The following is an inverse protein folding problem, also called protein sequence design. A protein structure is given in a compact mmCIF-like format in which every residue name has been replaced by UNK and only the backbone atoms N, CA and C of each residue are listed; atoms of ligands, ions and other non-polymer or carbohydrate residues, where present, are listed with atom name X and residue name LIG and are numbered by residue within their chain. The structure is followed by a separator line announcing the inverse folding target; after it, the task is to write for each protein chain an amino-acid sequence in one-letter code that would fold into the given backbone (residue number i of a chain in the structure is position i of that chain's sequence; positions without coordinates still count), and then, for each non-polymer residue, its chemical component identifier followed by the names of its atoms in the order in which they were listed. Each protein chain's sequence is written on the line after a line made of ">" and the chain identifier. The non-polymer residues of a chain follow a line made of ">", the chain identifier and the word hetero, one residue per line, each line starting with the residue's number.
data_IF_060081472689
#
_entry.id   IF_060081472689
#
_cell.length_a   1.000
_cell.length_b   1.000
_cell.length_c   1.000
_cell.angle_alpha   90.00
_cell.angle_beta   90.00
_cell.angle_gamma   90.00
#
_symmetry.space_group_name_H-M   'P 1'
#
loop_
_entity.id
_entity.type
_entity.pdbx_description
1 polymer ?
#
# COMPACT_ATOMS: atom_id res chain seq x y z
N UNK A 1 -20.92 -28.71 -5.45
CA UNK A 1 -19.97 -28.86 -6.84
C UNK A 1 -19.05 -27.31 -6.36
N UNK A 2 -18.46 -27.12 -6.75
CA UNK A 2 -17.35 -25.67 -6.54
C UNK A 2 -17.82 -24.30 -7.06
N UNK A 3 -18.65 -23.67 -6.44
CA UNK A 3 -18.98 -22.30 -7.24
C UNK A 3 -17.76 -21.43 -7.97
N UNK A 4 -18.61 -21.12 -8.46
CA UNK A 4 -18.05 -20.64 -9.94
C UNK A 4 -17.57 -19.11 -9.24
N UNK A 5 -16.39 -18.07 -9.73
CA UNK A 5 -16.87 -16.87 -9.51
C UNK A 5 -16.56 -16.39 -10.51
N UNK A 6 -18.05 -15.23 -10.45
CA UNK A 6 -18.84 -14.57 -11.83
C UNK A 6 -17.82 -13.52 -11.76
N UNK A 7 -17.60 -12.58 -10.60
CA UNK A 7 -17.00 -11.45 -10.50
C UNK A 7 -16.18 -11.17 -9.59
N UNK A 8 -14.87 -10.91 -9.33
CA UNK A 8 -13.49 -10.14 -8.67
C UNK A 8 -13.91 -8.40 -8.47
N UNK A 9 -14.27 -7.89 -7.56
CA UNK A 9 -14.43 -6.48 -7.13
C UNK A 9 -13.38 -5.84 -6.18
N UNK A 10 -13.16 -5.28 -6.12
CA UNK A 10 -11.69 -4.27 -5.29
C UNK A 10 -12.35 -2.89 -4.65
N UNK A 11 -12.45 -2.90 -3.34
CA UNK A 11 -12.90 -1.51 -2.95
C UNK A 11 -12.12 -0.93 -1.93
N UNK A 12 -12.36 0.08 -1.83
CA UNK A 12 -11.37 0.79 -0.31
C UNK A 12 -12.80 1.51 0.12
N UNK A 13 -12.82 0.60 1.82
CA UNK A 13 -13.81 1.47 2.69
C UNK A 13 -13.04 1.99 3.79
N UNK A 14 -13.61 3.10 4.44
CA UNK A 14 -13.82 3.23 5.63
C UNK A 14 -13.61 2.05 6.70
N UNK A 15 -13.03 1.25 7.92
CA UNK A 15 -13.24 0.50 8.74
C UNK A 15 -14.46 1.19 9.12
N UNK A 16 -15.14 0.06 9.74
CA UNK A 16 -16.18 0.30 10.92
C UNK A 16 -17.52 1.07 10.31
N UNK A 17 -17.45 1.84 8.67
CA UNK A 17 -18.30 3.07 8.39
C UNK A 17 -18.73 2.23 6.92
N UNK A 18 -18.72 0.98 6.54
CA UNK A 18 -19.62 0.56 5.38
C UNK A 18 -21.12 0.91 5.26
N UNK A 19 -21.59 1.63 4.40
CA UNK A 19 -23.02 1.59 4.26
C UNK A 19 -23.50 1.49 3.00
N UNK A 20 -24.90 0.92 2.33
CA UNK A 20 -24.82 0.72 1.15
C UNK A 20 -24.94 1.93 0.48
N UNK A 21 -24.98 3.00 0.79
CA UNK A 21 -24.39 4.33 0.09
C UNK A 21 -23.59 4.12 -0.87
N UNK A 22 -22.93 4.94 -1.95
CA UNK A 22 -21.68 5.41 -2.55
C UNK A 22 -21.16 5.48 -1.64
N UNK A 23 -19.71 4.63 -1.61
CA UNK A 23 -19.30 3.89 -3.39
C UNK A 23 -20.02 2.52 -3.30
N UNK A 24 -20.40 2.10 -2.04
CA UNK A 24 -20.55 0.42 -1.91
C UNK A 24 -21.74 -0.13 -2.62
N UNK A 25 -22.85 0.46 -2.54
CA UNK A 25 -24.05 0.56 -3.41
C UNK A 25 -24.08 0.58 -5.12
N UNK A 26 -23.03 1.81 -5.56
CA UNK A 26 -23.08 1.76 -6.61
C UNK A 26 -22.06 0.73 -7.02
N UNK A 27 -21.30 0.30 -6.73
CA UNK A 27 -20.13 -1.10 -7.13
C UNK A 27 -21.05 -2.35 -7.15
N UNK A 28 -21.13 -2.76 -5.91
CA UNK A 28 -22.37 -3.84 -5.58
C UNK A 28 -23.63 -4.06 -6.20
N UNK A 29 -24.55 -3.37 -6.14
CA UNK A 29 -25.65 -3.23 -6.61
C UNK A 29 -26.07 -3.52 -7.70
N UNK A 30 -25.37 -3.44 -8.63
CA UNK A 30 -25.59 -3.80 -9.78
C UNK A 30 -24.91 -5.86 -9.63
N UNK A 31 -24.10 -6.11 -8.97
CA UNK A 31 -23.71 -7.81 -9.11
C UNK A 31 -24.65 -8.45 -7.90
N UNK A 32 -25.84 -7.84 -7.47
CA UNK A 32 -27.12 -8.69 -6.89
C UNK A 32 -26.84 -8.70 -5.63
N UNK A 33 -25.76 -8.58 -5.10
CA UNK A 33 -25.64 -9.24 -3.49
C UNK A 33 -26.11 -8.52 -2.40
N UNK A 34 -26.61 -9.14 -1.24
CA UNK A 34 -27.48 -8.23 -0.25
C UNK A 34 -26.18 -7.07 0.55
N UNK A 35 -26.71 -6.27 -0.06
CA UNK A 35 -25.79 -5.02 0.36
C UNK A 35 -25.84 -4.70 1.85
N UNK A 36 -26.59 -4.90 2.86
CA UNK A 36 -26.63 -5.06 4.28
C UNK A 36 -25.59 -5.98 5.04
N UNK A 37 -25.82 -7.49 4.38
CA UNK A 37 -25.29 -8.56 5.18
C UNK A 37 -23.93 -8.11 4.99
N UNK A 38 -23.40 -7.51 3.48
CA UNK A 38 -22.03 -7.11 3.21
C UNK A 38 -21.67 -6.15 4.15
N UNK A 39 -22.34 -4.81 4.53
CA UNK A 39 -21.75 -4.00 5.38
C UNK A 39 -21.33 -4.22 7.21
N UNK A 40 -22.47 -5.43 7.44
CA UNK A 40 -22.53 -5.88 8.53
C UNK A 40 -21.06 -6.68 8.82
N UNK A 41 -21.22 -7.77 8.00
CA UNK A 41 -20.04 -8.50 8.26
C UNK A 41 -18.25 -7.97 7.94
N UNK A 42 -18.41 -6.67 7.31
CA UNK A 42 -17.01 -6.08 6.64
C UNK A 42 -17.45 -5.30 8.07
N UNK A 43 -18.43 -4.43 8.51
CA UNK A 43 -17.98 -3.60 9.79
C UNK A 43 -17.64 -4.56 10.79
N UNK A 44 -18.30 -5.78 11.36
CA UNK A 44 -17.61 -6.47 11.99
C UNK A 44 -16.30 -6.84 11.89
N UNK A 45 -15.67 -7.13 10.70
CA UNK A 45 -14.33 -7.54 10.55
C UNK A 45 -13.36 -6.19 10.68
N UNK A 46 -13.56 -5.28 10.32
CA UNK A 46 -12.85 -4.21 10.33
C UNK A 46 -13.08 -3.39 11.85
N UNK A 47 -13.47 -3.68 12.95
CA UNK A 47 -13.92 -2.80 14.09
C UNK A 47 -12.90 -2.84 14.93
N UNK A 48 -11.87 -3.34 15.02
CA UNK A 48 -9.86 -2.78 14.88
C UNK A 48 -9.10 -1.97 14.87
N UNK A 49 -9.73 -1.79 13.41
CA UNK A 49 -9.25 -0.89 12.52
C UNK A 49 -9.73 0.78 12.19
N UNK A 50 -10.80 0.83 13.46
CA UNK A 50 -11.35 1.86 13.10
C UNK A 50 -10.47 3.29 12.49
N UNK A 51 -11.04 4.32 12.00
CA UNK A 51 -10.02 5.13 11.20
C UNK A 51 -9.13 5.25 10.01
N UNK A 52 -9.29 3.50 9.91
CA UNK A 52 -8.23 3.62 8.82
C UNK A 52 -8.59 3.22 7.64
N UNK A 53 -8.37 3.39 5.95
CA UNK A 53 -9.50 2.73 4.65
C UNK A 53 -8.37 1.52 4.75
N UNK A 54 -9.21 0.96 4.31
CA UNK A 54 -9.76 -0.63 4.23
C UNK A 54 -9.90 -0.89 2.85
N UNK A 55 -8.53 -1.74 2.06
CA UNK A 55 -9.08 -2.21 0.62
C UNK A 55 -9.31 -3.54 0.90
N UNK A 56 -10.75 -4.11 0.34
CA UNK A 56 -11.46 -5.39 0.45
C UNK A 56 -11.49 -5.90 -1.16
N UNK A 57 -11.03 -7.40 -1.19
CA UNK A 57 -11.34 -7.82 -2.49
C UNK A 57 -12.69 -8.24 -2.34
N UNK A 58 -13.86 -8.35 -3.35
CA UNK A 58 -14.93 -9.03 -2.82
C UNK A 58 -15.00 -10.51 -4.43
N UNK A 59 -15.61 -11.51 -4.02
CA UNK A 59 -15.53 -12.36 -5.02
C UNK A 59 -16.77 -12.97 -4.66
N UNK A 60 -17.66 -12.72 -5.67
CA UNK A 60 -19.16 -12.96 -6.21
C UNK A 60 -18.83 -14.16 -6.85
N UNK A 61 -19.91 -14.66 -6.34
CA UNK A 61 -20.46 -16.33 -7.05
C UNK A 61 -21.90 -16.10 -8.06
N UNK A 62 -21.69 -17.39 -8.36
CA UNK A 62 -23.10 -17.52 -9.65
C UNK A 62 -23.99 -17.62 -8.42
N UNK A 63 -24.11 -18.08 -7.36
CA UNK A 63 -25.56 -18.11 -6.56
C UNK A 63 -25.46 -16.86 -5.94
N UNK A 64 -25.52 -15.96 -6.26
CA UNK A 64 -25.11 -14.52 -5.56
C UNK A 64 -24.66 -14.22 -4.11
N UNK A 65 -24.01 -15.63 -3.65
CA UNK A 65 -23.30 -14.84 -2.26
C UNK A 65 -21.75 -14.75 -2.58
N UNK A 66 -21.08 -14.08 -1.74
CA UNK A 66 -19.62 -13.49 -1.75
C UNK A 66 -18.59 -14.38 -0.52
N UNK A 67 -17.69 -13.79 -0.83
CA UNK A 67 -16.26 -14.01 -0.19
C UNK A 67 -15.71 -12.34 -0.22
N UNK A 68 -14.74 -12.19 0.95
CA UNK A 68 -14.68 -11.10 0.76
C UNK A 68 -13.28 -11.03 1.46
N UNK A 69 -11.98 -10.60 1.16
CA UNK A 69 -10.34 -10.49 1.69
C UNK A 69 -10.39 -9.22 2.27
N UNK A 70 -9.93 -9.10 3.68
CA UNK A 70 -9.27 -7.67 3.90
C UNK A 70 -7.82 -7.65 3.48
N UNK A 71 -7.13 -6.48 3.02
CA UNK A 71 -5.91 -6.14 3.33
C UNK A 71 -5.46 -4.47 3.96
N UNK A 72 -4.47 -5.05 4.10
CA UNK A 72 -3.56 -3.62 4.64
C UNK A 72 -3.94 -2.43 4.36
N UNK A 73 -4.05 -1.24 5.17
CA UNK A 73 -4.38 -0.20 4.50
C UNK A 73 -3.15 0.29 3.53
N UNK A 74 -3.85 1.04 1.92
CA UNK A 74 -2.73 1.47 0.94
C UNK A 74 -1.65 2.28 1.54
N UNK A 75 -0.87 1.62 0.93
CA UNK A 75 0.86 2.94 0.73
C UNK A 75 0.30 4.39 1.39
N UNK A 76 -0.19 4.87 0.31
CA UNK A 76 -0.31 6.16 0.00
C UNK A 76 -1.31 6.93 1.13
N UNK A 77 -2.14 6.16 2.46
CA UNK A 77 -2.92 6.07 3.44
C UNK A 77 -1.95 6.47 4.26
N UNK A 78 -1.61 5.52 4.53
CA UNK A 78 -0.20 5.20 5.17
C UNK A 78 0.74 6.34 5.12
N UNK A 79 1.05 6.56 4.18
CA UNK A 79 2.11 7.93 4.01
C UNK A 79 1.26 9.04 4.44
N UNK A 80 0.54 8.99 4.01
CA UNK A 80 -0.10 10.55 4.47
C UNK A 80 -0.24 10.55 5.87
N UNK A 81 -0.31 9.37 6.21
CA UNK A 81 -0.95 9.70 8.03
C UNK A 81 0.16 10.09 9.13
N UNK A 82 1.38 9.27 8.36
CA UNK A 82 2.52 9.62 9.32
C UNK A 82 3.16 10.74 9.04
N UNK A 83 3.05 10.78 7.39
CA UNK A 83 3.52 12.73 7.23
C UNK A 83 2.68 13.42 7.37
N UNK A 84 1.62 13.54 8.19
CA UNK A 84 0.55 14.20 8.62
C UNK A 84 -0.33 15.65 7.78
N UNK A 85 -0.03 14.81 6.57
CA UNK A 85 -0.59 15.87 5.41
C UNK A 85 -2.15 15.12 4.61
N UNK A 86 -3.03 15.92 4.43
CA UNK A 86 -4.32 15.67 3.90
C UNK A 86 -4.09 14.89 2.46
N UNK A 87 -3.11 15.70 1.42
CA UNK A 87 -2.94 14.90 -0.17
C UNK A 87 -1.55 14.97 -0.24
N UNK A 88 -1.12 14.59 -1.28
CA UNK A 88 0.03 14.23 -1.53
C UNK A 88 0.18 15.46 -2.82
N UNK A 89 1.66 15.87 -3.22
CA UNK A 89 1.87 17.07 -4.47
C UNK A 89 1.26 16.97 -5.48
N UNK A 90 0.72 18.01 -6.09
CA UNK A 90 0.05 18.18 -7.17
C UNK A 90 0.93 18.03 -8.25
N UNK A 91 2.04 18.10 -8.46
CA UNK A 91 3.68 18.15 -8.97
C UNK A 91 3.82 16.41 -9.10
N UNK A 92 3.54 15.57 -8.44
CA UNK A 92 4.33 14.57 -7.86
C UNK A 92 5.79 14.65 -7.28
N UNK A 93 6.69 13.75 -8.30
CA UNK A 93 7.90 13.91 -7.43
C UNK A 93 8.86 15.16 -7.75
N UNK A 94 7.83 16.41 -8.40
CA UNK A 94 8.95 17.89 -8.83
C UNK A 94 8.20 18.57 -7.81
N UNK A 95 7.80 18.25 -6.57
CA UNK A 95 7.50 19.29 -5.51
C UNK A 95 7.30 18.35 -4.21
N UNK A 96 7.98 18.70 -2.92
CA UNK A 96 8.36 18.30 -2.33
C UNK A 96 7.42 18.75 -0.78
N UNK A 97 6.24 18.31 -0.71
CA UNK A 97 4.83 18.81 0.53
C UNK A 97 5.36 17.92 1.98
N UNK A 98 6.20 16.98 1.89
CA UNK A 98 6.78 16.39 2.99
C UNK A 98 7.48 15.68 3.26
N UNK A 99 8.27 15.26 4.49
CA UNK A 99 9.77 14.57 4.75
C UNK A 99 9.32 14.00 5.79
N UNK A 100 9.42 12.43 5.41
CA UNK A 100 9.63 11.34 6.47
C UNK A 100 10.87 10.63 6.51
N UNK A 101 10.90 10.15 8.09
CA UNK A 101 12.40 9.22 8.39
C UNK A 101 12.27 8.28 8.23
N UNK A 102 13.67 7.10 7.78
CA UNK A 102 14.01 6.08 7.12
C UNK A 102 13.08 5.05 8.69
N UNK A 103 13.01 5.19 9.91
CA UNK A 103 12.40 4.68 10.63
C UNK A 103 10.66 5.13 10.35
N UNK A 104 10.00 5.63 10.10
CA UNK A 104 8.91 5.27 9.74
C UNK A 104 8.30 4.72 8.52
N UNK A 105 9.54 5.15 7.81
CA UNK A 105 9.38 4.32 6.25
C UNK A 105 9.04 3.14 6.86
N UNK A 106 10.19 2.34 7.53
CA UNK A 106 10.47 1.43 7.84
C UNK A 106 9.38 0.08 8.25
N UNK A 107 8.04 0.82 9.41
CA UNK A 107 7.10 0.74 10.24
C UNK A 107 6.17 0.43 9.56
N UNK A 108 5.90 1.33 7.76
CA UNK A 108 5.35 1.06 6.87
C UNK A 108 5.33 -0.04 6.09
N UNK A 109 6.53 -0.54 6.21
CA UNK A 109 7.29 -1.43 5.20
C UNK A 109 6.61 -2.97 5.98
N UNK A 110 6.82 -2.97 7.81
CA UNK A 110 6.51 -4.50 8.43
C UNK A 110 5.23 -4.05 8.24
N UNK A 111 4.12 -3.31 8.47
CA UNK A 111 2.84 -3.30 8.71
C UNK A 111 2.20 -3.84 7.40
N UNK A 112 3.07 -3.09 6.14
CA UNK A 112 2.13 -3.90 4.65
C UNK A 112 2.97 -5.20 4.19
N UNK A 113 3.89 -5.65 4.66
CA UNK A 113 4.70 -6.88 4.53
C UNK A 113 3.77 -7.96 4.07
N UNK A 114 2.89 -8.34 4.90
CA UNK A 114 1.93 -9.23 4.26
C UNK A 114 1.16 -9.28 2.68
N UNK A 115 1.05 -7.83 2.17
CA UNK A 115 0.30 -7.59 1.34
C UNK A 115 1.37 -7.31 0.10
N UNK A 116 3.00 -7.37 0.13
CA UNK A 116 3.58 -7.25 -0.74
C UNK A 116 4.19 -8.79 -1.40
N UNK A 117 5.12 -8.20 -2.42
CA UNK A 117 5.90 -9.45 -2.70
C UNK A 117 7.30 -8.94 -2.55
N UNK A 118 7.47 -8.80 -1.19
CA UNK A 118 9.16 -8.29 -0.88
C UNK A 118 9.45 -9.79 -0.40
N UNK A 119 10.92 -10.14 0.18
CA UNK A 119 11.48 -11.12 0.95
C UNK A 119 11.90 -10.46 1.87
N UNK A 120 11.97 -9.07 1.58
CA UNK A 120 13.00 -7.93 3.16
C UNK A 120 12.20 -7.04 3.01
N UNK A 121 11.96 -6.23 4.40
CA UNK A 121 11.86 -5.37 4.84
C UNK A 121 12.74 -4.26 4.44
N UNK A 122 13.73 -4.08 3.58
CA UNK A 122 14.73 -3.25 3.11
C UNK A 122 13.98 -3.43 1.57
N UNK A 123 13.72 -4.36 1.10
CA UNK A 123 12.91 -4.54 -0.44
C UNK A 123 11.03 -3.73 -0.20
N UNK A 124 10.86 -4.06 0.59
CA UNK A 124 9.26 -3.48 1.01
C UNK A 124 9.45 -1.56 0.62
N UNK A 125 10.47 -1.47 1.79
CA UNK A 125 10.68 -0.09 2.09
C UNK A 125 11.32 0.63 0.59
N UNK A 126 11.69 0.26 0.15
CA UNK A 126 12.33 0.46 -1.24
C UNK A 126 10.68 0.39 -1.95
N UNK A 127 9.87 0.06 -2.63
CA UNK A 127 8.45 -0.12 -3.25
C UNK A 127 7.81 1.12 -2.43
N UNK A 128 7.54 1.12 -1.39
CA UNK A 128 6.92 2.13 -0.41
C UNK A 128 7.85 3.42 -0.78
N UNK A 129 8.99 3.51 -0.67
CA UNK A 129 10.25 4.86 -0.74
C UNK A 129 9.59 5.30 -2.39
N UNK A 130 9.04 4.81 -3.34
CA UNK A 130 8.92 4.93 -5.02
C UNK A 130 7.55 5.37 -4.86
N UNK A 131 6.42 4.56 -4.43
CA UNK A 131 5.27 5.32 -4.13
C UNK A 131 5.45 7.15 -2.92
N UNK A 132 5.76 7.00 -1.98
CA UNK A 132 6.35 8.03 -1.35
C UNK A 132 7.44 9.06 -2.20
N UNK A 133 7.62 9.00 -3.24
CA UNK A 133 8.55 10.07 -3.85
C UNK A 133 7.31 10.90 -5.20
N UNK A 134 6.77 9.47 -6.00
CA UNK A 134 5.34 10.00 -6.45
C UNK A 134 4.31 10.62 -5.68
N UNK A 135 4.12 10.56 -4.16
CA UNK A 135 3.24 11.71 -3.59
C UNK A 135 4.36 12.95 -3.41
N UNK A 136 5.24 12.99 -3.81
CA UNK A 136 5.70 14.37 -3.33
C UNK A 136 6.50 14.41 -1.91
N UNK A 137 6.77 13.33 -0.63
CA UNK A 137 7.33 12.86 0.11
C UNK A 137 8.67 12.45 0.28
N UNK A 138 9.43 13.59 0.58
CA UNK A 138 10.98 13.29 0.77
C UNK A 138 11.21 11.90 1.84
N UNK A 139 12.34 11.17 1.77
CA UNK A 139 12.70 10.21 2.47
C UNK A 139 13.84 10.63 3.45
N UNK A 140 13.78 10.82 4.51
CA UNK A 140 15.17 11.26 5.23
C UNK A 140 16.20 9.98 5.72
N UNK A 141 17.01 9.32 4.38
CA UNK A 141 17.75 8.61 5.11
C UNK A 141 18.80 8.60 5.68
N UNK A 142 18.81 8.04 6.82
CA UNK A 142 19.83 8.37 7.63
C UNK A 142 21.85 8.44 6.75
N UNK A 143 22.15 9.76 7.37
CA UNK A 143 23.56 9.87 6.51
C UNK A 143 24.45 8.50 6.97
N UNK A 144 24.32 7.79 7.32
CA UNK A 144 25.56 6.49 7.79
C UNK A 144 25.07 5.01 6.54
N UNK A 145 23.66 5.31 5.89
CA UNK A 145 23.65 4.25 4.72
C UNK A 145 23.71 5.19 3.50
N UNK A 146 23.65 6.15 3.39
CA UNK A 146 24.27 7.26 2.41
C UNK A 146 25.91 6.79 2.14
N UNK A 147 26.48 6.88 3.27
CA UNK A 147 28.29 6.90 3.61
C UNK A 147 28.72 4.98 2.51
N UNK A 148 27.58 4.33 3.19
CA UNK A 148 28.33 2.73 3.21
C UNK A 148 27.61 2.75 1.55
N UNK A 149 27.09 3.60 1.09
CA UNK A 149 26.15 3.33 -0.76
C UNK A 149 27.29 3.69 -1.63
N UNK A 150 27.35 4.98 -0.64
CA UNK A 150 29.08 5.79 -1.68
C UNK A 150 29.88 4.98 -1.77
N UNK A 151 30.85 4.54 -0.30
CA UNK A 151 32.02 3.42 -0.81
C UNK A 151 31.49 2.20 -1.35
N UNK A 152 30.42 1.57 -1.29
CA UNK A 152 30.31 0.41 -2.74
C UNK A 152 30.51 1.08 -3.53
N UNK A 153 29.47 2.01 -4.31
CA UNK A 153 29.53 2.34 -5.69
C UNK A 153 31.16 2.58 -5.58
N UNK A 154 31.62 3.48 -5.16
CA UNK A 154 32.92 4.05 -5.24
C UNK A 154 34.17 2.66 -5.39
N UNK A 155 33.74 1.68 -4.56
CA UNK A 155 34.72 -0.23 -4.72
C UNK A 155 34.59 -0.32 -6.06
N UNK A 156 33.11 0.01 -6.63
CA UNK A 156 32.56 -1.07 -7.59
C UNK A 156 33.01 -0.60 -8.76
N UNK A 157 33.12 0.80 -8.83
CA UNK A 157 34.15 1.77 -9.52
C UNK A 157 35.49 1.44 -9.61
N UNK A 158 36.37 1.46 -8.87
CA UNK A 158 37.40 0.90 -8.71
C UNK A 158 37.84 -0.48 -9.40
N UNK A 159 36.70 -1.60 -9.17
CA UNK A 159 37.10 -2.93 -9.38
C UNK A 159 36.75 -3.13 -10.85
N UNK A 160 35.92 -2.23 -11.56
CA UNK A 160 35.68 -2.05 -13.03
C UNK A 160 36.95 -1.21 -14.10
N UNK A 161 37.83 -0.45 -13.10
CA UNK A 161 38.63 -0.21 -13.57
C UNK A 161 40.05 -0.58 -13.57
N UNK A 162 40.25 -1.93 -12.64
CA UNK A 162 41.06 -2.70 -12.91
C UNK A 162 40.67 -3.47 -13.65
N UNK A 163 39.55 -4.17 -14.29
CA UNK A 163 39.98 -5.16 -14.89
C UNK A 163 39.71 -4.95 -16.76
N UNK A 164 39.52 -3.29 -16.89
CA UNK A 164 39.29 -2.93 -17.78
C UNK A 164 40.97 -2.42 -18.15
N UNK A 165 41.83 -2.84 -17.52
CA UNK A 165 43.56 -2.46 -17.36
C UNK A 165 44.14 -3.93 -17.49
N UNK A 166 43.45 -4.64 -17.28
CA UNK A 166 43.73 -6.43 -17.95
C UNK A 166 43.63 -6.55 -19.18
N UNK A 167 42.64 -6.22 -19.73
CA UNK A 167 42.44 -6.38 -21.44
C UNK A 167 43.36 -5.61 -22.13
#
# INVERSE_FOLDING_TARGET
>A
MAKEVVKKIKLQIEAGKATPAPPVGTVLGPAGINLGEFCTKFNEATRDKMGDVVPCEISIYDDRSFDFVLKTAPAAFLLKKVAKIKSGSKKGANEIVATITEKELREIAETKMPDLNAYDVESAMKQIAGTARNMGIAVKVSTMLNLKNKQLKQKQKKKNKLNVKQN
#
